data_IF_894509563048
#
_entry.id   IF_894509563048
#
_cell.length_a   1.000
_cell.length_b   1.000
_cell.length_c   1.000
_cell.angle_alpha   90.00
_cell.angle_beta   90.00
_cell.angle_gamma   90.00
#
_symmetry.space_group_name_H-M   'P 1'
#
loop_
_entity.id
_entity.type
_entity.pdbx_description
1 polymer ?
#
# COMPACT_ATOMS: atom_id res chain seq x y z
N UNK A 1 -7.91 16.25 0.28
CA UNK A 1 -7.04 15.04 0.57
C UNK A 1 -6.63 14.34 -0.65
N UNK A 2 -4.60 14.08 -0.74
CA UNK A 2 -4.09 13.72 -1.45
C UNK A 2 -4.13 12.53 -1.60
N UNK A 3 -4.41 12.33 -2.66
CA UNK A 3 -4.20 10.34 -3.31
C UNK A 3 -2.58 10.49 -3.53
N UNK A 4 -2.53 8.97 -2.65
CA UNK A 4 -0.63 8.84 -3.85
C UNK A 4 -0.94 7.92 -5.01
N UNK A 5 -0.31 8.43 -5.92
CA UNK A 5 0.01 7.55 -7.07
C UNK A 5 0.73 6.84 -7.61
N UNK A 6 1.36 6.19 -8.68
CA UNK A 6 2.28 5.15 -8.56
C UNK A 6 3.43 5.74 -8.40
N UNK A 7 3.94 6.56 -8.70
CA UNK A 7 4.68 7.68 -8.63
C UNK A 7 5.32 8.49 -7.83
N UNK A 8 4.37 8.06 -6.56
CA UNK A 8 4.42 9.28 -5.43
C UNK A 8 5.17 9.05 -4.49
N UNK A 9 5.87 9.00 -3.46
CA UNK A 9 6.98 8.36 -2.94
C UNK A 9 5.94 8.38 -1.66
N UNK A 10 6.51 6.70 -1.25
CA UNK A 10 6.34 6.30 0.04
C UNK A 10 6.34 7.01 1.09
N UNK A 11 5.06 7.62 2.40
CA UNK A 11 5.34 8.63 3.06
C UNK A 11 5.86 8.50 4.48
N UNK A 12 6.46 7.37 4.77
CA UNK A 12 6.76 6.78 5.78
C UNK A 12 7.18 5.41 6.01
N UNK A 13 7.75 4.94 6.38
CA UNK A 13 7.99 3.48 7.13
C UNK A 13 9.66 3.09 5.91
N UNK A 14 9.52 2.01 6.29
CA UNK A 14 11.00 1.36 5.51
C UNK A 14 11.52 1.84 4.07
N UNK A 15 10.19 1.94 3.52
CA UNK A 15 10.46 2.08 2.19
C UNK A 15 9.97 4.02 2.13
N UNK A 16 10.14 4.75 2.59
CA UNK A 16 10.17 5.84 2.69
C UNK A 16 11.14 6.37 1.40
N UNK A 17 9.96 7.50 0.65
CA UNK A 17 10.58 8.01 -0.46
C UNK A 17 10.84 7.17 -1.58
N UNK A 18 10.47 5.77 -1.82
CA UNK A 18 10.21 5.00 -2.43
C UNK A 18 9.19 5.13 -3.81
N UNK A 19 8.96 5.25 -4.89
CA UNK A 19 7.68 5.41 -5.92
C UNK A 19 6.85 4.54 -5.58
N UNK A 20 5.29 4.69 -5.02
CA UNK A 20 4.68 3.63 -4.66
C UNK A 20 4.69 2.70 -5.27
N UNK A 21 4.67 2.36 -6.84
CA UNK A 21 4.66 1.15 -7.49
C UNK A 21 5.86 0.63 -7.10
N UNK A 22 7.08 0.92 -6.87
CA UNK A 22 8.21 -0.07 -6.73
C UNK A 22 8.46 -0.65 -4.69
N UNK A 23 7.20 -0.26 -4.13
CA UNK A 23 7.12 -0.66 -2.80
C UNK A 23 6.94 -2.03 -2.88
N UNK A 24 7.47 -2.96 -2.55
CA UNK A 24 6.77 -4.38 -2.85
C UNK A 24 5.54 -4.76 -2.43
N UNK A 25 4.63 -5.58 -3.08
CA UNK A 25 3.32 -5.78 -2.58
C UNK A 25 2.97 -6.84 -1.09
N UNK A 26 4.41 -7.52 -0.72
CA UNK A 26 4.19 -8.20 0.56
C UNK A 26 4.39 -7.20 1.69
N UNK A 27 5.26 -6.04 1.70
CA UNK A 27 5.14 -5.22 2.57
C UNK A 27 3.81 -4.12 2.61
N UNK A 28 3.67 -3.82 1.54
CA UNK A 28 1.60 -3.20 1.53
C UNK A 28 1.16 -4.41 2.50
N UNK A 29 0.80 -5.16 1.71
CA UNK A 29 -0.25 -6.43 2.39
C UNK A 29 0.33 -6.01 4.00
N UNK A 30 1.19 -6.52 4.61
CA UNK A 30 2.05 -6.47 5.87
C UNK A 30 1.56 -5.33 6.60
N UNK A 31 1.53 -3.62 5.84
CA UNK A 31 1.04 -2.67 6.44
C UNK A 31 -0.54 -2.94 6.41
N UNK A 32 -1.07 -3.29 4.99
CA UNK A 32 -2.47 -3.67 5.23
C UNK A 32 -3.55 -4.23 6.26
N UNK A 33 -2.54 -5.45 6.86
CA UNK A 33 -2.66 -6.41 8.04
C UNK A 33 -2.11 -6.19 9.27
N UNK A 34 -1.43 -5.84 9.55
CA UNK A 34 -0.29 -6.09 10.64
C UNK A 34 -0.66 -4.07 11.59
N UNK A 35 -0.65 -3.41 10.45
CA UNK A 35 -0.89 -1.91 11.30
C UNK A 35 -2.33 -1.00 10.98
N UNK A 36 -2.83 -2.26 10.34
CA UNK A 36 -4.55 -1.61 10.52
C UNK A 36 -4.80 -0.87 9.74
N UNK A 37 -4.09 -1.07 8.91
CA UNK A 37 -3.92 0.14 7.03
C UNK A 37 -5.80 -0.20 6.73
N UNK A 38 -6.15 -1.54 6.97
CA UNK A 38 -7.51 -2.08 5.96
C UNK A 38 -8.43 -1.50 7.07
N UNK A 39 -8.41 -0.74 8.31
CA UNK A 39 -9.60 -0.12 8.77
C UNK A 39 -9.56 1.49 8.76
N UNK A 40 -8.06 1.79 8.24
CA UNK A 40 -8.11 3.55 8.73
C UNK A 40 -8.69 3.85 7.03
N UNK A 41 -9.49 4.75 7.25
CA UNK A 41 -9.78 5.45 5.80
C UNK A 41 -9.36 6.98 5.86
N UNK A 42 -8.36 7.29 6.50
CA UNK A 42 -7.90 8.41 6.50
C UNK A 42 -6.20 8.32 5.94
N UNK A 43 -6.12 7.25 5.74
CA UNK A 43 -4.71 7.09 5.35
C UNK A 43 -4.15 7.01 3.87
N UNK A 44 -3.55 7.93 3.23
CA UNK A 44 -3.23 8.13 1.82
C UNK A 44 -2.41 6.85 1.32
N UNK A 45 -1.99 5.74 2.22
CA UNK A 45 -1.52 4.62 2.26
C UNK A 45 -2.47 3.45 1.91
N UNK A 46 -3.63 3.45 3.20
CA UNK A 46 -4.71 2.64 2.63
C UNK A 46 -5.36 2.68 1.68
N UNK A 47 -5.83 4.11 1.46
CA UNK A 47 -6.55 4.24 -0.27
C UNK A 47 -5.74 3.82 -1.23
N UNK A 48 -4.47 3.84 -1.46
CA UNK A 48 -3.41 3.52 -2.22
C UNK A 48 -3.96 1.81 -1.86
N UNK A 49 -3.73 1.20 -1.53
CA UNK A 49 -3.76 -0.51 -1.12
C UNK A 49 -5.25 -0.66 -1.83
N UNK A 50 -6.21 0.15 -1.09
CA UNK A 50 -7.52 -0.68 -1.54
C UNK A 50 -7.84 0.04 -3.20
N UNK A 51 -7.27 1.23 -4.00
CA UNK A 51 -7.43 1.16 -5.20
C UNK A 51 -6.65 0.12 -6.22
N UNK A 52 -5.55 -0.61 -4.94
CA UNK A 52 -5.25 -1.34 -6.25
C UNK A 52 -4.90 -2.46 -5.79
N UNK A 53 -5.96 -3.00 -5.18
CA UNK A 53 -5.81 -4.70 -4.35
C UNK A 53 -6.10 -5.87 -5.76
N UNK A 54 -6.58 -5.71 -6.68
CA UNK A 54 -6.60 -6.44 -7.40
C UNK A 54 -4.90 -6.76 -8.46
N UNK A 55 -4.26 -5.87 -8.93
CA UNK A 55 -2.99 -5.70 -8.97
C UNK A 55 -2.12 -6.05 -7.81
N UNK A 56 -2.69 -5.36 -6.38
CA UNK A 56 -1.54 -6.28 -5.45
C UNK A 56 -1.27 -7.35 -5.12
N UNK A 57 -2.72 -8.17 -5.55
CA UNK A 57 -3.19 -9.65 -5.08
C UNK A 57 -2.76 -10.64 -6.40
N UNK A 58 -2.77 -10.13 -6.99
CA UNK A 58 -2.14 -10.45 -8.45
C UNK A 58 -0.57 -10.86 -8.16
N UNK A 59 0.35 -9.57 -7.48
CA UNK A 59 1.62 -9.56 -7.23
C UNK A 59 2.01 -10.60 -6.45
N UNK A 60 1.14 -10.22 -5.20
CA UNK A 60 1.47 -11.29 -4.14
C UNK A 60 -0.26 -11.91 -3.85
N UNK A 61 0.01 -13.22 -4.43
CA UNK A 61 -0.99 -13.87 -4.78
C UNK A 61 -1.54 -14.37 -2.85
N UNK A 62 0.12 -14.55 -1.89
CA UNK A 62 -0.11 -15.38 -0.93
C UNK A 62 -1.12 -14.83 -0.03
N UNK A 63 -1.16 -13.46 -0.37
CA UNK A 63 -1.67 -12.38 0.72
C UNK A 63 -3.15 -12.61 0.52
N UNK A 64 -3.83 -12.18 1.79
CA UNK A 64 -5.13 -12.69 2.17
C UNK A 64 -5.97 -11.11 2.24
N UNK A 65 -5.82 -10.38 0.95
CA UNK A 65 -6.16 -8.77 0.95
C UNK A 65 -7.92 -8.89 1.45
#
# INVERSE_FOLDING_TARGET
MTQLKDTDPMPWGKHKGTPMQDVPASYLFWFWTEKGMKADKNSPVADYIRRNLDALAEEYPDGIW
#
